data_IF_910609063641
#
_entry.id   IF_910609063641
#
_cell.length_a   1.000
_cell.length_b   1.000
_cell.length_c   1.000
_cell.angle_alpha   90.00
_cell.angle_beta   90.00
_cell.angle_gamma   90.00
#
_symmetry.space_group_name_H-M   'P 1'
#
loop_
_entity.id
_entity.type
_entity.pdbx_description
1 polymer ?
#
# COMPACT_ATOMS: atom_id res chain seq x y z
N UNK A 1 -4.57 7.84 2.58
CA UNK A 1 -5.00 9.44 2.42
C UNK A 1 -3.30 10.05 2.73
N UNK A 2 -2.49 10.30 1.66
CA UNK A 2 -0.91 10.48 1.87
C UNK A 2 -0.95 11.65 1.33
N UNK A 3 -0.23 12.74 2.56
CA UNK A 3 -0.93 14.11 1.67
C UNK A 3 0.42 14.26 1.01
N UNK A 4 0.36 15.44 -0.16
CA UNK A 4 1.48 15.66 -0.56
C UNK A 4 3.02 16.38 -0.11
N UNK A 5 2.82 16.92 1.27
CA UNK A 5 3.99 17.77 1.93
C UNK A 5 4.66 16.35 3.27
N UNK A 6 4.22 15.15 2.99
CA UNK A 6 4.85 14.02 3.78
C UNK A 6 5.92 13.42 2.62
N UNK A 7 5.18 13.62 1.08
CA UNK A 7 6.43 12.92 0.42
C UNK A 7 7.65 13.69 -0.19
N UNK A 8 7.71 14.53 0.82
CA UNK A 8 9.59 15.23 0.70
C UNK A 8 10.19 14.02 0.35
N UNK A 9 11.20 14.26 -0.45
CA UNK A 9 12.40 13.08 -0.64
C UNK A 9 11.65 11.66 -1.05
N UNK A 10 10.37 11.11 -1.54
CA UNK A 10 9.89 10.21 -1.66
C UNK A 10 10.25 9.67 -3.61
N UNK A 11 10.38 8.73 -3.77
CA UNK A 11 10.33 8.45 -5.23
C UNK A 11 8.72 7.76 -5.36
N UNK A 12 7.72 8.46 -5.95
CA UNK A 12 6.55 7.74 -6.25
C UNK A 12 6.51 7.56 -8.00
N UNK A 13 6.17 6.17 -7.58
CA UNK A 13 5.39 5.41 -8.71
C UNK A 13 4.32 5.49 -9.36
N UNK A 14 3.86 5.89 -10.60
CA UNK A 14 2.15 5.70 -10.89
C UNK A 14 2.54 4.64 -11.69
N UNK A 15 0.87 4.22 -12.22
CA UNK A 15 0.58 2.66 -13.26
C UNK A 15 1.73 3.31 -14.41
N UNK A 16 1.24 4.89 -14.91
CA UNK A 16 1.94 5.06 -16.25
C UNK A 16 3.51 4.72 -15.95
N UNK A 17 4.13 5.25 -15.21
CA UNK A 17 5.47 4.99 -14.70
C UNK A 17 5.94 3.83 -14.70
N UNK A 18 4.73 2.58 -14.29
CA UNK A 18 5.24 1.55 -14.67
C UNK A 18 5.28 0.66 -15.74
N UNK A 19 4.68 1.16 -17.00
CA UNK A 19 4.29 0.90 -18.14
C UNK A 19 3.26 1.45 -19.11
N UNK A 20 3.37 1.48 -20.82
CA UNK A 20 2.38 2.38 -21.28
C UNK A 20 2.89 2.21 -22.01
N UNK A 21 1.63 2.30 -23.81
CA UNK A 21 1.05 2.08 -25.02
C UNK A 21 2.08 2.80 -25.84
N UNK A 22 3.48 3.46 -25.33
CA UNK A 22 4.74 4.02 -26.20
C UNK A 22 5.59 3.47 -25.67
N UNK A 23 5.72 2.78 -24.56
CA UNK A 23 7.24 2.33 -23.93
C UNK A 23 7.10 0.57 -23.22
N UNK A 24 5.79 0.07 -23.96
CA UNK A 24 5.38 -1.46 -23.36
C UNK A 24 4.85 -1.35 -22.30
N UNK A 25 3.76 -2.35 -22.31
CA UNK A 25 3.37 -2.65 -20.87
C UNK A 25 3.84 -3.81 -20.40
N UNK A 26 4.00 -3.36 -18.62
CA UNK A 26 4.55 -4.20 -17.78
C UNK A 26 4.07 -5.74 -17.60
N UNK A 27 4.54 -6.53 -17.55
CA UNK A 27 3.96 -8.04 -17.13
C UNK A 27 2.63 -8.09 -16.42
N UNK A 28 2.50 -7.23 -15.13
CA UNK A 28 1.40 -7.06 -14.87
C UNK A 28 0.09 -6.91 -15.15
N UNK A 29 0.70 -5.76 -16.23
CA UNK A 29 -0.61 -5.13 -17.31
C UNK A 29 -1.20 -5.88 -17.80
N UNK A 30 -0.07 -6.43 -18.47
CA UNK A 30 -0.55 -7.60 -19.68
C UNK A 30 -1.21 -8.83 -18.84
N UNK A 31 -0.93 -9.43 -18.12
CA UNK A 31 -1.42 -10.33 -17.56
C UNK A 31 -2.64 -10.47 -17.04
N UNK A 32 -3.29 -9.34 -16.38
CA UNK A 32 -4.53 -8.70 -15.90
C UNK A 32 -5.65 -9.08 -17.24
N UNK A 33 -4.92 -7.78 -18.08
CA UNK A 33 -5.72 -8.38 -19.43
C UNK A 33 -6.11 -9.23 -20.48
N UNK A 34 -4.77 -9.95 -20.22
CA UNK A 34 -4.90 -11.82 -20.90
C UNK A 34 -5.63 -12.35 -20.00
N UNK A 35 -5.79 -12.61 -19.02
CA UNK A 35 -7.05 -13.09 -18.13
C UNK A 35 -8.36 -12.63 -17.89
N UNK A 36 -9.06 -11.49 -18.73
CA UNK A 36 -9.86 -10.89 -18.28
C UNK A 36 -10.19 -10.27 -17.26
N UNK A 37 -9.42 -10.22 -16.32
CA UNK A 37 -9.07 -9.17 -15.08
C UNK A 37 -9.07 -8.00 -15.14
N UNK A 38 -10.17 -7.25 -16.41
CA UNK A 38 -10.60 -5.85 -16.42
C UNK A 38 -11.88 -5.71 -17.30
N UNK A 39 -13.01 -5.17 -16.64
CA UNK A 39 -14.41 -4.99 -17.37
C UNK A 39 -14.06 -3.54 -17.38
N UNK A 40 -14.70 -2.08 -16.75
CA UNK A 40 -14.56 -1.27 -16.74
C UNK A 40 -13.29 -0.31 -16.32
N UNK A 41 -12.20 -1.03 -15.98
CA UNK A 41 -10.85 -0.54 -15.70
C UNK A 41 -10.88 0.42 -14.91
N UNK A 42 -11.78 0.85 -13.91
CA UNK A 42 -11.24 2.09 -12.91
C UNK A 42 -10.68 1.27 -11.58
N UNK A 43 -10.94 0.30 -11.34
CA UNK A 43 -9.61 -0.43 -10.65
C UNK A 43 -8.73 -1.00 -10.81
N UNK A 44 -8.37 -1.04 -11.82
CA UNK A 44 -7.24 -2.18 -12.62
C UNK A 44 -6.29 -1.24 -12.30
N UNK A 45 -5.54 0.03 -12.27
CA UNK A 45 -4.70 0.96 -11.72
C UNK A 45 -4.33 0.38 -10.13
N UNK A 46 -4.81 0.12 -9.17
CA UNK A 46 -5.03 0.00 -7.77
C UNK A 46 -4.50 -1.27 -7.80
N UNK A 47 -4.98 -1.94 -8.35
CA UNK A 47 -5.03 -3.53 -8.47
C UNK A 47 -3.59 -3.73 -8.57
N UNK A 48 -2.98 -3.44 -10.07
CA UNK A 48 -1.77 -3.34 -10.40
C UNK A 48 -0.48 -3.07 -9.49
N UNK A 49 -0.63 -1.58 -9.10
CA UNK A 49 0.21 -0.76 -7.92
C UNK A 49 -0.09 -1.67 -6.73
N UNK A 50 -0.81 -2.42 -6.71
CA UNK A 50 -0.88 -3.56 -4.76
C UNK A 50 -0.03 -4.39 -5.60
N UNK A 51 -0.28 -5.09 -6.86
CA UNK A 51 0.59 -6.20 -6.91
C UNK A 51 1.94 -6.07 -7.06
N UNK A 52 2.03 -4.94 -8.07
CA UNK A 52 3.68 -4.30 -8.40
C UNK A 52 4.11 -4.24 -6.88
N UNK A 53 3.65 -3.40 -5.72
CA UNK A 53 4.14 -3.28 -4.43
C UNK A 53 4.44 -4.48 -3.96
N UNK A 54 3.73 -5.91 -4.22
CA UNK A 54 4.13 -7.18 -3.49
C UNK A 54 5.21 -7.73 -3.96
N UNK A 55 5.38 -7.32 -5.72
CA UNK A 55 6.20 -7.82 -6.33
C UNK A 55 7.99 -6.98 -6.36
N UNK A 56 7.98 -6.06 -5.61
CA UNK A 56 8.74 -5.12 -5.55
C UNK A 56 10.21 -5.71 -5.01
N UNK A 57 9.80 -6.60 -3.70
CA UNK A 57 10.90 -7.38 -3.13
C UNK A 57 11.34 -9.17 -3.95
N UNK A 58 12.25 -8.93 -4.87
CA UNK A 58 12.83 -9.68 -5.65
C UNK A 58 13.75 -11.02 -4.69
N UNK A 59 13.72 -10.67 -3.57
CA UNK A 59 14.00 -12.00 -3.11
C UNK A 59 13.03 -13.33 -2.09
N UNK A 60 11.97 -12.42 -2.13
CA UNK A 60 10.69 -13.12 -1.51
C UNK A 60 10.28 -14.14 -2.44
N UNK A 61 9.76 -15.02 -2.54
CA UNK A 61 8.72 -16.04 -3.12
C UNK A 61 6.91 -15.59 -2.52
N UNK A 62 6.58 -15.20 -3.87
CA UNK A 62 5.30 -15.03 -3.45
C UNK A 62 4.61 -16.34 -3.35
N UNK A 63 3.70 -16.30 -2.33
CA UNK A 63 2.53 -17.00 -2.23
C UNK A 63 0.99 -16.86 -2.71
N UNK A 64 0.22 -17.68 -3.23
CA UNK A 64 -0.78 -17.76 -3.59
C UNK A 64 -2.12 -17.13 -2.75
N UNK A 65 -1.41 -17.19 -1.29
CA UNK A 65 -2.20 -16.91 -0.21
C UNK A 65 -2.12 -15.31 -0.23
N UNK A 66 -0.52 -14.87 -0.32
CA UNK A 66 -0.49 -13.28 0.33
C UNK A 66 -0.73 -12.56 -0.63
N UNK A 67 -0.81 -13.39 -2.18
CA UNK A 67 -1.57 -12.58 -3.11
C UNK A 67 -2.91 -12.03 -2.85
N UNK A 68 -3.54 -13.17 -2.78
CA UNK A 68 -5.21 -13.25 -2.27
C UNK A 68 -5.41 -12.18 -0.95
N UNK A 69 -4.65 -12.23 0.22
CA UNK A 69 -4.39 -11.48 1.27
C UNK A 69 -4.10 -10.08 0.65
N UNK A 70 -3.69 -9.64 0.00
CA UNK A 70 -3.17 -8.17 -0.63
C UNK A 70 -4.76 -7.72 -1.62
N UNK A 71 -5.27 -8.48 -1.98
CA UNK A 71 -6.03 -7.74 -2.94
C UNK A 71 -7.63 -7.32 -1.90
N UNK A 72 -7.61 -7.88 -0.51
CA UNK A 72 -8.85 -6.98 0.59
C UNK A 72 -8.85 -5.79 0.34
N UNK A 73 -7.74 -4.66 -0.05
CA UNK A 73 -8.22 -3.49 0.29
C UNK A 73 -8.31 -3.07 -1.45
N UNK A 74 -8.57 -3.90 -2.07
CA UNK A 74 -9.02 -3.20 -3.46
C UNK A 74 -10.71 -3.69 -3.93
N UNK A 75 -11.15 -2.62 -4.22
CA UNK A 75 -12.85 -3.08 -4.63
C UNK A 75 -12.69 -2.89 -6.04
N UNK A 76 -13.48 -3.63 -6.48
CA UNK A 76 -13.68 -4.52 -8.01
C UNK A 76 -15.20 -4.75 -8.11
N UNK A 77 -16.25 -3.59 -9.02
CA UNK A 77 -17.79 -3.88 -9.37
C UNK A 77 -17.93 -4.81 -10.16
N UNK A 78 -16.95 -5.04 -11.27
CA UNK A 78 -17.18 -5.45 -12.13
C UNK A 78 -17.32 -7.15 -12.44
N UNK A 79 -15.96 -7.41 -11.92
CA UNK A 79 -15.18 -8.47 -12.34
C UNK A 79 -15.96 -9.85 -11.41
N UNK A 80 -16.12 -9.72 -10.48
CA UNK A 80 -16.25 -11.10 -9.72
C UNK A 80 -14.73 -11.54 -8.83
N UNK A 81 -14.09 -10.56 -9.16
CA UNK A 81 -12.24 -11.13 -9.00
C UNK A 81 -12.48 -12.40 -9.22
N UNK A 82 -12.67 -13.54 -9.59
CA UNK A 82 -12.23 -14.73 -9.96
C UNK A 82 -11.04 -14.05 -11.48
N UNK A 83 -11.55 -13.43 -12.61
CA UNK A 83 -9.85 -13.17 -13.53
C UNK A 83 -9.05 -12.56 -13.14
N UNK A 84 -9.26 -11.97 -11.50
CA UNK A 84 -7.97 -11.16 -11.00
C UNK A 84 -7.33 -11.89 -10.39
N UNK A 85 -8.15 -12.53 -9.74
CA UNK A 85 -6.74 -13.94 -8.92
C UNK A 85 -6.35 -14.38 -9.76
N UNK A 86 -6.83 -15.35 -10.63
CA UNK A 86 -6.17 -15.96 -11.35
C UNK A 86 -4.62 -15.34 -12.34
N UNK A 87 -5.26 -14.27 -12.67
CA UNK A 87 -4.42 -13.20 -13.26
C UNK A 87 -2.74 -13.65 -12.31
N UNK A 88 -3.25 -13.21 -11.00
CA UNK A 88 -2.10 -12.61 -10.03
C UNK A 88 -1.41 -14.17 -9.72
N UNK A 89 -2.05 -14.67 -9.34
CA UNK A 89 -1.86 -16.38 -9.06
C UNK A 89 -0.76 -16.79 -10.00
N UNK A 90 -0.70 -16.48 -11.01
CA UNK A 90 0.04 -17.27 -11.96
C UNK A 90 1.52 -16.66 -11.70
N UNK A 91 1.73 -15.84 -10.97
CA UNK A 91 2.71 -14.40 -10.59
C UNK A 91 3.35 -15.88 -9.42
N UNK A 92 2.56 -16.66 -8.46
CA UNK A 92 2.86 -17.40 -7.21
C UNK A 92 3.75 -18.60 -7.86
N UNK A 93 4.43 -18.85 -6.41
CA UNK A 93 5.61 -20.10 -6.44
C UNK A 93 5.23 -21.07 -5.74
N UNK A 94 3.76 -21.22 -5.39
CA UNK A 94 3.17 -22.80 -4.93
C UNK A 94 1.84 -23.04 -5.55
N UNK A 95 1.67 -22.59 -6.72
CA UNK A 95 0.28 -22.41 -7.36
C UNK A 95 0.00 -24.04 -7.39
N UNK A 96 -0.74 -24.79 -6.56
CA UNK A 96 -1.23 -25.93 -7.10
C UNK A 96 -1.96 -26.00 -7.96
N UNK A 97 -1.26 -26.88 -9.37
CA UNK A 97 -2.04 -26.93 -10.46
C UNK A 97 -3.83 -27.33 -10.74
N UNK A 98 -4.03 -27.63 -9.73
CA UNK A 98 -5.71 -27.84 -9.43
C UNK A 98 -6.54 -26.28 -8.74
N UNK A 99 -6.40 -25.63 -9.43
CA UNK A 99 -7.00 -24.55 -9.10
C UNK A 99 -8.78 -24.94 -8.62
N UNK A 100 -8.98 -25.29 -7.41
CA UNK A 100 -10.40 -26.25 -7.37
C UNK A 100 -11.11 -25.23 -7.01
N UNK A 101 -12.31 -24.99 -7.98
CA UNK A 101 -13.46 -24.06 -8.13
C UNK A 101 -14.39 -24.37 -6.41
N UNK A 102 -15.04 -22.82 -6.08
CA UNK A 102 -16.20 -23.13 -4.93
C UNK A 102 -16.97 -24.31 -5.02
N UNK A 103 -17.18 -24.72 -6.47
CA UNK A 103 -18.12 -26.36 -6.28
C UNK A 103 -17.16 -27.43 -6.58
N UNK A 104 -15.61 -27.56 -6.13
CA UNK A 104 -14.60 -28.51 -6.07
C UNK A 104 -14.49 -28.53 -4.58
N UNK A 105 -14.94 -28.19 -3.81
CA UNK A 105 -14.75 -27.69 -2.59
C UNK A 105 -15.25 -28.95 -1.45
N UNK A 106 -16.76 -29.19 -2.47
CA UNK A 106 -17.02 -30.67 -1.49
C UNK A 106 -16.44 -31.74 -1.69
N UNK A 107 -15.92 -31.54 -2.55
CA UNK A 107 -14.40 -32.82 -2.02
C UNK A 107 -13.39 -32.94 -1.58
N UNK A 108 -13.41 -32.20 -0.38
CA UNK A 108 -12.54 -31.69 0.87
C UNK A 108 -13.41 -32.47 1.89
N UNK A 109 -12.53 -33.27 2.41
CA UNK A 109 -12.94 -34.07 4.16
C UNK A 109 -12.51 -33.13 4.50
N UNK A 110 -12.61 -32.25 5.42
CA UNK A 110 -12.18 -31.36 6.49
C UNK A 110 -11.29 -31.95 7.38
N UNK A 111 -9.84 -32.18 6.89
CA UNK A 111 -9.22 -32.79 8.16
C UNK A 111 -8.91 -31.94 9.30
N UNK A 112 -9.80 -32.38 10.57
CA UNK A 112 -10.00 -31.88 11.93
C UNK A 112 -8.60 -32.34 12.26
N UNK A 113 -7.22 -31.42 12.20
CA UNK A 113 -6.00 -31.80 13.12
C UNK A 113 -5.50 -30.10 13.38
N UNK A 114 -6.00 -29.46 14.19
CA UNK A 114 -6.07 -28.29 14.94
C UNK A 114 -4.32 -28.91 15.39
N UNK A 115 -3.35 -28.41 14.77
CA UNK A 115 -2.13 -28.27 15.15
C UNK A 115 -1.14 -27.46 14.48
N UNK A 116 -0.84 -26.05 14.11
CA UNK A 116 -0.55 -24.88 13.43
C UNK A 116 -0.66 -23.69 14.30
N UNK A 117 0.10 -23.71 15.21
CA UNK A 117 0.15 -22.11 16.09
C UNK A 117 0.56 -21.13 14.82
N UNK A 118 -0.03 -20.13 14.46
CA UNK A 118 -0.05 -19.41 13.47
C UNK A 118 0.38 -17.86 14.85
N UNK A 119 2.17 -18.24 14.66
CA UNK A 119 2.68 -17.11 14.97
C UNK A 119 3.07 -16.36 13.59
N UNK A 120 2.74 -15.71 13.11
CA UNK A 120 2.91 -14.71 11.57
C UNK A 120 4.15 -13.31 12.28
N UNK A 121 5.09 -13.28 12.31
CA UNK A 121 6.23 -12.35 13.34
C UNK A 121 5.57 -11.09 12.34
N UNK A 122 5.56 -9.96 11.86
CA UNK A 122 5.34 -9.33 11.11
C UNK A 122 5.74 -7.93 11.58
N UNK A 123 7.46 -8.30 11.06
CA UNK A 123 8.31 -7.41 11.77
C UNK A 123 9.39 -7.62 10.11
N UNK A 124 8.26 -6.31 9.61
CA UNK A 124 9.18 -5.20 8.42
C UNK A 124 9.14 -3.75 8.53
N UNK A 125 10.06 -2.97 9.35
CA UNK A 125 10.04 -1.93 9.38
C UNK A 125 10.99 -1.20 8.89
N UNK A 126 11.24 -0.65 7.49
CA UNK A 126 12.51 -0.40 6.71
C UNK A 126 12.51 1.17 7.26
N UNK A 127 13.35 1.32 8.57
CA UNK A 127 13.93 2.70 9.01
C UNK A 127 14.85 3.42 8.11
N UNK A 128 13.97 4.66 7.01
CA UNK A 128 15.15 5.03 5.93
C UNK A 128 15.85 5.85 7.07
N UNK A 129 16.57 5.42 7.65
CA UNK A 129 18.24 6.65 8.07
C UNK A 129 18.28 7.83 6.73
N UNK A 130 18.01 8.74 6.93
CA UNK A 130 19.00 10.14 6.68
C UNK A 130 18.38 11.28 7.27
N UNK A 131 19.31 11.70 8.50
CA UNK A 131 19.35 13.17 8.71
C UNK A 131 18.83 13.98 7.79
N UNK A 132 17.94 14.92 7.87
CA UNK A 132 17.54 16.15 6.88
C UNK A 132 16.95 17.34 8.13
N UNK A 133 17.31 18.99 7.85
CA UNK A 133 17.06 19.30 8.46
C UNK A 133 15.36 19.82 8.71
N UNK A 134 14.69 20.28 9.67
CA UNK A 134 13.18 21.05 10.47
C UNK A 134 13.19 21.62 8.56
N UNK A 135 12.22 21.14 8.08
CA UNK A 135 11.50 22.13 7.05
C UNK A 135 10.12 22.60 7.44
N UNK A 136 9.70 23.69 7.33
CA UNK A 136 8.76 24.34 7.52
C UNK A 136 7.92 24.74 5.75
N UNK A 137 7.06 24.19 5.49
CA UNK A 137 6.13 24.65 4.26
C UNK A 137 5.14 25.54 4.59
N UNK A 138 4.33 26.29 3.88
CA UNK A 138 3.10 26.86 3.87
C UNK A 138 3.60 28.26 4.62
N UNK A 139 2.15 29.52 4.47
CA UNK A 139 2.33 30.22 5.28
C UNK A 139 0.55 30.53 5.96
N UNK A 140 0.39 31.60 6.85
CA UNK A 140 -0.52 31.40 7.86
C UNK A 140 -1.60 31.50 7.26
N UNK A 141 -2.82 31.08 7.27
CA UNK A 141 -3.07 30.37 8.71
C UNK A 141 -2.29 28.68 9.12
N UNK A 142 -2.11 28.11 7.86
CA UNK A 142 -1.74 26.43 8.05
C UNK A 142 -0.42 26.19 7.76
N UNK A 143 0.22 25.63 8.77
CA UNK A 143 2.00 26.02 9.27
C UNK A 143 2.65 24.21 9.08
N UNK A 144 2.98 23.68 8.17
CA UNK A 144 3.02 22.12 8.23
C UNK A 144 4.83 22.02 8.51
N UNK A 145 5.20 21.44 9.33
CA UNK A 145 6.56 20.99 9.97
C UNK A 145 6.88 20.18 9.42
N UNK A 146 7.85 19.14 8.96
CA UNK A 146 8.33 17.98 9.01
C UNK A 146 9.75 17.78 10.18
N UNK A 147 9.09 17.16 11.15
CA UNK A 147 9.89 16.80 12.27
C UNK A 147 11.04 15.26 12.27
N UNK A 148 12.34 15.71 12.21
CA UNK A 148 12.94 14.14 12.03
C UNK A 148 13.40 13.48 13.46
N UNK A 149 13.59 14.76 14.27
CA UNK A 149 13.70 14.21 15.48
C UNK A 149 12.86 14.43 16.73
N UNK A 150 13.12 14.09 17.80
CA UNK A 150 12.03 14.73 19.17
C UNK A 150 12.03 16.17 19.21
N UNK A 151 13.60 16.08 19.05
CA UNK A 151 13.56 17.32 19.56
C UNK A 151 13.22 18.15 18.80
N UNK A 152 13.42 18.20 17.58
CA UNK A 152 12.61 19.34 16.49
C UNK A 152 11.17 19.46 16.66
N UNK A 153 10.78 18.26 17.26
CA UNK A 153 8.68 18.43 17.53
C UNK A 153 8.51 20.14 19.01
N UNK A 154 10.15 19.41 20.14
CA UNK A 154 9.68 20.23 21.14
C UNK A 154 10.11 21.61 20.65
N UNK A 155 11.19 21.88 19.97
CA UNK A 155 10.90 22.92 19.28
C UNK A 155 10.43 23.95 18.18
N UNK A 156 9.58 23.29 17.81
CA UNK A 156 8.45 23.90 17.21
C UNK A 156 7.48 24.18 17.70
N UNK A 157 7.42 23.24 19.23
CA UNK A 157 6.24 23.23 20.08
C UNK A 157 6.10 25.11 20.85
N UNK A 158 7.80 24.99 21.07
CA UNK A 158 8.04 26.39 22.11
C UNK A 158 7.85 27.14 21.23
N UNK A 159 8.30 27.35 19.59
CA UNK A 159 8.32 28.31 18.66
C UNK A 159 6.84 28.90 18.35
N UNK A 160 5.86 28.18 18.22
CA UNK A 160 4.66 28.02 17.73
C UNK A 160 3.10 28.31 18.60
N UNK A 161 3.62 27.85 20.00
CA UNK A 161 3.01 27.69 21.01
C UNK A 161 1.64 26.36 20.76
N UNK A 162 1.40 25.93 22.18
CA UNK A 162 0.67 24.34 22.32
C UNK A 162 -0.82 24.87 22.30
N UNK A 163 -1.42 25.77 21.85
CA UNK A 163 -3.05 26.29 21.77
C UNK A 163 -3.87 25.02 20.85
N UNK A 164 -2.81 25.14 19.70
CA UNK A 164 -3.16 24.69 18.23
C UNK A 164 -2.11 23.93 17.47
N UNK A 165 -2.32 22.77 18.12
CA UNK A 165 -1.20 21.87 17.12
C UNK A 165 -1.91 19.96 16.54
N UNK A 166 -1.42 19.76 15.46
CA UNK A 166 -2.05 18.29 15.20
C UNK A 166 -0.54 17.37 14.60
N UNK A 167 -0.41 16.53 15.54
CA UNK A 167 0.50 15.36 14.87
C UNK A 167 0.13 14.60 14.02
N UNK A 168 0.92 14.31 13.06
CA UNK A 168 -0.03 13.59 12.07
C UNK A 168 0.76 12.50 11.09
N UNK A 169 1.19 11.48 11.00
CA UNK A 169 1.83 10.47 10.73
C UNK A 169 1.20 9.67 9.50
N UNK A 170 0.80 8.78 9.31
CA UNK A 170 -0.47 8.23 7.92
C UNK A 170 -1.21 8.32 7.80
N UNK A 171 -1.83 9.50 8.66
CA UNK A 171 -2.78 10.32 8.42
C UNK A 171 -4.34 9.15 7.75
N UNK A 172 -4.53 8.17 8.56
CA UNK A 172 -5.86 7.35 8.51
C UNK A 172 -6.43 7.37 9.37
N UNK A 173 -6.37 7.77 10.58
CA UNK A 173 -7.57 8.58 11.96
C UNK A 173 -7.61 10.12 11.50
N UNK A 174 -7.13 10.80 11.13
CA UNK A 174 -7.24 12.60 11.11
C UNK A 174 -7.97 13.17 10.05
N UNK A 175 -8.15 12.25 8.72
CA UNK A 175 -9.19 12.64 7.76
C UNK A 175 -8.91 13.38 7.22
N UNK A 176 -9.28 14.40 6.37
CA UNK A 176 -10.06 15.83 5.77
C UNK A 176 -9.39 17.07 6.87
N UNK A 177 -8.30 17.89 6.59
CA UNK A 177 -7.75 18.73 7.40
C UNK A 177 -8.49 20.40 6.89
N UNK A 178 -9.78 19.71 8.09
CA UNK A 178 -10.69 21.38 7.36
C UNK A 178 -10.85 22.08 8.75
N UNK A 179 -9.18 22.31 9.52
CA UNK A 179 -9.44 23.72 10.42
C UNK A 179 -8.12 23.89 10.56
N UNK A 180 -7.78 25.18 10.97
CA UNK A 180 -6.28 26.13 11.13
C UNK A 180 -5.57 25.20 12.22
N UNK A 181 -4.67 24.12 11.60
CA UNK A 181 -3.11 23.73 12.97
C UNK A 181 -1.89 24.39 12.31
N UNK A 182 -1.58 24.30 13.37
CA UNK A 182 -0.02 24.06 12.88
C UNK A 182 -0.22 22.60 13.10
N UNK A 183 0.33 21.69 11.98
CA UNK A 183 0.57 20.54 11.85
C UNK A 183 2.13 20.22 11.43
N UNK A 184 2.51 19.20 12.32
CA UNK A 184 3.61 18.54 12.56
C UNK A 184 3.69 16.71 12.19
N UNK A 185 4.10 16.46 11.19
CA UNK A 185 4.42 15.41 11.25
C UNK A 185 5.86 14.98 11.84
N UNK A 186 5.52 13.89 12.24
CA UNK A 186 6.34 12.84 12.45
C UNK A 186 6.71 11.53 12.02
N UNK A 187 7.84 11.61 10.92
CA UNK A 187 8.17 10.40 10.04
C UNK A 187 9.05 9.65 11.18
N UNK A 188 8.90 8.21 11.03
CA UNK A 188 9.73 6.44 10.87
C UNK A 188 10.89 6.92 10.35
#
# INVERSE_FOLDING_TARGET
LVHILSCHTWEITTIEGLGNQRDGYHPLQSRLAMFNGTQCGYCTPGLIMNMYSLCKDSSKKLTTQEIERSLGSNICRCTGYRPILDSFKSFANDTDPQIKDLEDLDQMKCLKTSQNDCNLLDEEWCVIEKAKELQLQGSKPNRWYKAFTLQDVFKILEKEGVDSYRLVAGNTGKGKLTENFVIVLILR
#
